data_IF_226989907856
#
_entry.id   IF_226989907856
#
_cell.length_a   1.000
_cell.length_b   1.000
_cell.length_c   1.000
_cell.angle_alpha   90.00
_cell.angle_beta   90.00
_cell.angle_gamma   90.00
#
_symmetry.space_group_name_H-M   'P 1'
#
loop_
_entity.id
_entity.type
_entity.pdbx_description
1 polymer ?
#
# COMPACT_ATOMS: atom_id res chain seq x y z
N UNK A 1 -17.45 -0.62 11.80
CA UNK A 1 -18.68 0.07 12.80
C UNK A 1 -18.19 -0.36 14.14
N UNK A 2 -17.18 -1.02 14.39
CA UNK A 2 -17.23 -1.81 16.02
C UNK A 2 -16.00 -0.60 16.35
N UNK A 3 -15.36 0.07 15.64
CA UNK A 3 -14.41 1.39 16.08
C UNK A 3 -15.16 2.51 15.83
N UNK A 4 -16.23 3.02 15.46
CA UNK A 4 -16.93 3.94 15.08
C UNK A 4 -15.78 4.84 14.00
N UNK A 5 -15.58 4.38 13.32
CA UNK A 5 -14.58 4.69 11.81
C UNK A 5 -15.49 5.60 10.65
N UNK A 6 -14.71 7.25 10.62
CA UNK A 6 -15.64 7.73 9.77
C UNK A 6 -15.20 7.35 8.46
N UNK A 7 -14.19 7.08 7.77
CA UNK A 7 -13.25 6.72 6.89
C UNK A 7 -12.48 5.83 6.61
N UNK A 8 -12.55 5.07 6.15
CA UNK A 8 -12.20 3.77 5.30
C UNK A 8 -11.53 3.71 4.25
N UNK A 9 -9.94 4.12 4.13
CA UNK A 9 -9.23 4.10 2.57
C UNK A 9 -9.02 2.36 2.40
N UNK A 10 -9.96 2.52 1.08
CA UNK A 10 -10.21 1.06 0.00
C UNK A 10 -9.74 1.36 -1.22
N UNK A 11 -10.02 0.36 -2.00
CA UNK A 11 -9.57 0.50 -3.03
C UNK A 11 -11.14 0.08 -4.02
N UNK A 12 -11.02 0.68 -5.37
CA UNK A 12 -12.60 0.44 -5.56
C UNK A 12 -13.28 -0.70 -5.75
N UNK A 13 -12.61 -1.89 -5.64
CA UNK A 13 -13.15 -2.89 -5.60
C UNK A 13 -13.86 -3.34 -3.87
N UNK A 14 -13.59 -2.40 -3.34
CA UNK A 14 -13.54 -2.73 -1.50
C UNK A 14 -15.57 -2.24 -1.47
N UNK A 15 -15.85 -0.98 -2.69
CA UNK A 15 -16.76 -0.01 -2.58
C UNK A 15 -18.32 -0.72 -1.79
N UNK A 16 -18.23 -1.75 -2.86
CA UNK A 16 -19.65 -2.30 -2.15
C UNK A 16 -20.04 -3.13 -0.88
N UNK A 17 -18.41 -3.52 -0.43
CA UNK A 17 -18.47 -3.38 1.39
C UNK A 17 -18.85 -2.62 2.00
N UNK A 18 -18.40 -1.52 1.74
CA UNK A 18 -18.55 -0.25 2.19
C UNK A 18 -19.78 0.19 2.18
N UNK A 19 -20.60 0.30 1.08
CA UNK A 19 -22.04 0.38 0.77
C UNK A 19 -22.76 -0.43 1.69
N UNK A 20 -22.73 -1.79 2.15
CA UNK A 20 -23.46 -2.45 2.84
C UNK A 20 -22.78 -2.44 4.06
N UNK A 21 -21.73 -1.89 4.77
CA UNK A 21 -21.63 -1.69 6.45
C UNK A 21 -22.56 -0.31 6.41
N UNK A 22 -23.06 0.87 5.43
CA UNK A 22 -23.49 2.10 5.76
C UNK A 22 -24.81 1.82 5.82
N UNK A 23 -25.21 0.76 4.97
CA UNK A 23 -26.94 0.24 4.93
C UNK A 23 -27.17 -0.43 6.10
N UNK A 24 -26.55 -1.15 6.81
CA UNK A 24 -26.72 -1.97 8.23
C UNK A 24 -26.69 -0.67 8.82
N UNK A 25 -25.51 -0.25 9.16
CA UNK A 25 -25.36 1.34 9.80
C UNK A 25 -27.02 2.03 10.00
N UNK A 26 -27.00 2.44 8.46
CA UNK A 26 -28.61 3.27 8.48
C UNK A 26 -29.93 2.49 9.12
N UNK A 27 -29.69 0.81 8.94
CA UNK A 27 -30.99 0.23 9.26
C UNK A 27 -31.07 0.37 11.11
N UNK A 28 -30.02 0.52 11.37
CA UNK A 28 -29.97 0.24 13.11
C UNK A 28 -30.26 1.39 13.37
N UNK A 29 -29.49 2.71 13.05
CA UNK A 29 -29.76 4.13 13.43
C UNK A 29 -30.95 4.73 13.19
N UNK A 30 -32.01 3.98 12.47
CA UNK A 30 -33.30 4.36 11.89
C UNK A 30 -34.33 4.04 13.12
N UNK A 31 -33.66 2.74 13.81
CA UNK A 31 -34.59 2.16 14.91
C UNK A 31 -33.79 2.78 16.20
N UNK A 32 -32.29 2.58 16.27
CA UNK A 32 -31.64 3.09 17.48
C UNK A 32 -30.68 4.09 17.25
N UNK A 33 -31.22 5.29 17.19
CA UNK A 33 -30.39 6.53 16.74
C UNK A 33 -29.27 7.09 17.47
N UNK A 34 -27.83 6.75 16.82
CA UNK A 34 -26.97 6.95 17.50
C UNK A 34 -25.86 5.78 17.92
N UNK A 35 -26.22 4.96 17.30
CA UNK A 35 -25.68 3.40 17.39
C UNK A 35 -24.78 3.15 16.98
N UNK A 36 -24.03 3.59 15.25
CA UNK A 36 -23.17 3.63 14.67
C UNK A 36 -22.89 4.97 14.25
N UNK A 37 -21.37 4.78 13.78
CA UNK A 37 -21.34 6.15 13.11
C UNK A 37 -20.96 5.20 11.61
N UNK A 38 -21.46 6.68 10.93
CA UNK A 38 -21.25 5.84 9.34
C UNK A 38 -20.23 5.93 8.81
N UNK A 39 -19.64 5.06 8.38
CA UNK A 39 -18.40 4.77 7.79
C UNK A 39 -18.36 5.72 6.54
N UNK A 40 -17.58 6.43 5.43
CA UNK A 40 -17.23 7.02 4.30
C UNK A 40 -16.19 5.65 3.88
N UNK A 41 -15.99 5.80 2.15
CA UNK A 41 -15.23 5.07 1.85
C UNK A 41 -13.87 5.78 1.35
N UNK A 42 -12.69 6.13 1.79
CA UNK A 42 -11.44 6.92 1.02
C UNK A 42 -11.02 6.39 -0.27
N UNK A 43 -11.45 6.91 -1.17
CA UNK A 43 -11.02 6.33 -2.42
C UNK A 43 -9.38 6.98 -3.05
N UNK A 44 -8.21 7.23 -2.76
CA UNK A 44 -7.38 8.04 -3.44
C UNK A 44 -7.66 8.03 -4.64
N UNK A 45 -7.49 9.25 -5.19
CA UNK A 45 -7.90 9.74 -6.51
C UNK A 45 -6.51 9.58 -7.74
N UNK A 46 -5.24 9.18 -6.85
CA UNK A 46 -4.43 8.84 -7.65
C UNK A 46 -3.44 7.58 -6.56
N UNK A 47 -3.67 6.17 -6.48
CA UNK A 47 -2.80 5.82 -5.62
C UNK A 47 -1.88 5.28 -6.89
N UNK A 48 -0.10 5.32 -6.81
CA UNK A 48 0.51 4.95 -7.72
C UNK A 48 0.03 3.70 -8.02
N UNK A 49 0.12 3.17 -9.02
CA UNK A 49 -0.53 1.32 -9.46
C UNK A 49 0.70 1.11 -10.65
N UNK A 50 1.34 0.50 -9.09
CA UNK A 50 2.78 -0.35 -9.59
C UNK A 50 2.38 -1.09 -10.40
N UNK A 51 3.42 -1.59 -11.27
CA UNK A 51 3.22 -2.60 -12.37
C UNK A 51 4.26 -3.78 -12.00
N UNK A 52 3.86 -4.70 -12.68
CA UNK A 52 4.70 -6.14 -12.13
C UNK A 52 6.17 -5.31 -13.18
N UNK A 53 7.66 -6.03 -12.74
CA UNK A 53 8.83 -5.61 -13.10
C UNK A 53 8.96 -6.11 -15.00
N UNK A 54 8.48 -7.41 -14.80
CA UNK A 54 9.10 -8.72 -16.25
C UNK A 54 7.57 -8.26 -17.22
N UNK A 55 6.52 -7.55 -16.28
CA UNK A 55 5.50 -6.94 -17.83
C UNK A 55 4.35 -6.18 -17.09
N UNK A 56 4.87 -5.08 -17.62
CA UNK A 56 4.38 -3.93 -16.98
C UNK A 56 3.16 -3.42 -17.63
N UNK A 57 1.91 -4.22 -17.91
CA UNK A 57 0.78 -4.22 -18.58
C UNK A 57 0.16 -4.37 -16.95
N UNK A 58 0.49 -5.48 -16.57
CA UNK A 58 0.03 -5.74 -15.16
C UNK A 58 0.44 -5.93 -14.06
N UNK A 59 -0.71 -5.56 -12.99
CA UNK A 59 -0.20 -5.10 -11.87
C UNK A 59 0.85 -5.79 -10.91
N UNK A 60 1.58 -5.41 -10.14
CA UNK A 60 2.88 -5.90 -9.58
C UNK A 60 1.85 -6.83 -8.18
N UNK A 61 2.05 -8.00 -8.17
CA UNK A 61 1.25 -9.00 -7.23
C UNK A 61 2.23 -9.33 -6.19
N UNK A 62 2.01 -9.47 -5.13
CA UNK A 62 2.43 -10.77 -3.88
C UNK A 62 2.67 -12.16 -4.34
N UNK A 63 1.59 -12.24 -5.46
CA UNK A 63 1.02 -14.26 -5.91
C UNK A 63 1.79 -14.45 -7.01
N UNK A 64 2.82 -13.23 -7.36
CA UNK A 64 2.81 -13.67 -8.99
C UNK A 64 4.25 -14.71 -8.98
N UNK A 65 4.09 -15.60 -9.57
CA UNK A 65 5.03 -17.00 -10.12
C UNK A 65 6.46 -15.77 -10.12
N UNK A 66 6.82 -15.25 -10.95
CA UNK A 66 7.84 -15.08 -11.25
C UNK A 66 8.66 -14.28 -9.99
N UNK A 67 9.58 -14.85 -8.54
CA UNK A 67 9.56 -13.93 -7.70
C UNK A 67 10.45 -12.45 -8.14
N UNK A 68 10.95 -11.84 -9.36
CA UNK A 68 11.60 -11.15 -10.13
C UNK A 68 10.72 -9.81 -10.67
N UNK A 69 9.38 -10.06 -10.22
CA UNK A 69 8.25 -9.23 -10.93
C UNK A 69 8.03 -8.41 -10.11
N UNK A 70 8.08 -8.58 -8.76
CA UNK A 70 7.78 -7.18 -7.85
C UNK A 70 9.57 -7.07 -7.14
N UNK A 71 8.98 -6.18 -6.17
CA UNK A 71 10.00 -5.98 -4.97
C UNK A 71 8.93 -5.84 -3.72
N UNK A 72 9.38 -6.65 -3.00
CA UNK A 72 8.92 -6.65 -1.65
C UNK A 72 9.39 -6.32 -0.26
N UNK A 73 9.09 -5.15 0.59
CA UNK A 73 9.37 -4.44 1.45
C UNK A 73 10.86 -4.93 2.62
N UNK A 74 11.16 -6.77 2.27
CA UNK A 74 11.81 -7.40 3.15
C UNK A 74 12.93 -8.11 2.29
N UNK A 75 13.08 -7.38 1.05
CA UNK A 75 14.02 -8.11 0.03
C UNK A 75 15.52 -7.49 0.11
N UNK A 76 16.49 -8.47 -0.01
CA UNK A 76 17.67 -8.33 -0.27
C UNK A 76 18.55 -7.22 -0.74
N UNK A 77 19.27 -6.21 -0.96
CA UNK A 77 19.87 -5.64 -1.85
C UNK A 77 20.02 -6.21 -3.28
N UNK A 78 20.38 -7.30 -3.39
CA UNK A 78 21.04 -8.14 -4.26
C UNK A 78 20.24 -9.05 -4.63
N UNK A 79 18.40 -9.25 -4.32
CA UNK A 79 17.37 -9.16 -4.84
C UNK A 79 16.86 -8.02 -5.81
N UNK A 80 16.81 -6.97 -4.94
CA UNK A 80 16.08 -5.90 -5.28
C UNK A 80 17.34 -5.45 -6.57
N UNK A 81 18.28 -5.52 -6.62
CA UNK A 81 19.10 -5.16 -7.69
C UNK A 81 18.73 -6.06 -9.17
N UNK A 82 18.76 -7.28 -8.73
CA UNK A 82 18.62 -8.57 -9.54
C UNK A 82 16.91 -8.15 -10.60
N UNK A 83 15.77 -7.37 -10.07
CA UNK A 83 14.76 -7.52 -10.40
C UNK A 83 14.44 -6.42 -11.29
N UNK A 84 15.29 -5.11 -10.40
CA UNK A 84 15.23 -3.69 -11.29
C UNK A 84 15.76 -3.85 -12.70
N UNK A 85 17.18 -4.84 -12.73
CA UNK A 85 18.31 -4.76 -13.84
C UNK A 85 17.45 -5.57 -14.74
N UNK A 86 16.80 -6.52 -14.18
CA UNK A 86 15.71 -7.14 -15.57
C UNK A 86 14.36 -6.72 -15.29
N UNK A 87 13.79 -5.95 -15.04
CA UNK A 87 12.61 -5.52 -15.33
C UNK A 87 12.69 -4.69 -16.81
N UNK A 88 11.60 -4.88 -17.44
CA UNK A 88 11.34 -5.00 -19.00
C UNK A 88 11.37 -3.49 -19.29
N UNK A 89 11.93 -3.14 -20.47
CA UNK A 89 12.00 -1.64 -20.66
C UNK A 89 11.60 -1.74 -22.31
N UNK A 90 11.92 -0.90 -23.30
CA UNK A 90 11.45 -0.68 -24.34
C UNK A 90 12.96 -0.42 -25.02
N UNK A 91 13.13 -0.46 -26.19
CA UNK A 91 14.78 -0.30 -27.14
C UNK A 91 15.00 0.89 -27.80
N UNK A 92 14.17 1.96 -27.26
CA UNK A 92 14.59 3.32 -27.46
C UNK A 92 15.27 4.14 -26.93
N UNK A 93 15.92 3.44 -25.64
CA UNK A 93 16.80 3.51 -24.48
C UNK A 93 16.71 5.24 -24.29
N UNK A 94 15.66 6.27 -24.25
CA UNK A 94 15.08 7.42 -24.11
C UNK A 94 14.62 7.18 -22.36
N UNK A 95 14.85 7.89 -21.67
CA UNK A 95 13.79 7.78 -20.09
C UNK A 95 13.33 9.37 -20.40
N UNK A 96 11.79 8.35 -20.61
CA UNK A 96 10.79 9.32 -20.43
C UNK A 96 9.10 8.46 -20.49
N UNK A 97 8.44 9.32 -19.80
CA UNK A 97 7.39 8.70 -19.15
C UNK A 97 6.27 9.36 -20.35
N UNK A 98 5.46 7.55 -20.51
CA UNK A 98 5.08 7.86 -21.72
C UNK A 98 4.18 5.96 -21.45
N UNK A 99 3.16 6.06 -20.48
CA UNK A 99 2.04 4.73 -20.08
C UNK A 99 2.20 4.05 -21.60
N UNK A 100 1.84 4.71 -22.39
CA UNK A 100 1.05 3.79 -23.23
C UNK A 100 2.69 3.53 -24.58
N UNK A 101 3.47 3.85 -24.72
CA UNK A 101 4.77 3.39 -25.86
C UNK A 101 5.50 2.90 -25.33
N UNK A 102 5.73 3.44 -23.63
CA UNK A 102 6.67 3.01 -22.50
C UNK A 102 6.74 2.66 -21.50
N UNK A 103 5.45 2.01 -21.67
CA UNK A 103 5.19 1.00 -19.83
C UNK A 103 6.25 0.98 -19.32
N UNK A 104 7.29 0.16 -19.41
CA UNK A 104 8.11 -0.31 -18.51
C UNK A 104 8.89 0.95 -17.98
N UNK A 105 9.42 1.56 -18.77
CA UNK A 105 10.76 2.54 -17.71
C UNK A 105 9.87 4.10 -16.93
N UNK A 106 8.26 3.98 -17.52
CA UNK A 106 7.44 4.89 -16.98
C UNK A 106 6.84 4.32 -15.59
N UNK A 107 6.84 2.21 -15.57
CA UNK A 107 6.54 2.20 -13.93
C UNK A 107 7.78 2.36 -13.35
N UNK A 108 9.21 1.95 -13.41
CA UNK A 108 10.34 2.35 -12.78
C UNK A 108 10.16 3.79 -12.50
N UNK A 109 9.89 5.21 -13.80
CA UNK A 109 10.18 6.46 -12.77
C UNK A 109 8.70 6.86 -11.73
N UNK A 110 7.38 5.90 -12.08
CA UNK A 110 6.61 5.69 -10.93
C UNK A 110 7.45 5.38 -9.44
N UNK A 111 7.79 4.36 -9.66
CA UNK A 111 8.58 3.57 -8.47
C UNK A 111 9.64 4.36 -7.81
N UNK A 112 10.50 5.29 -8.46
CA UNK A 112 10.92 6.15 -8.43
C UNK A 112 10.93 7.33 -7.36
N UNK A 113 9.90 7.72 -7.99
CA UNK A 113 9.03 9.02 -7.76
C UNK A 113 8.40 9.13 -6.65
N UNK A 114 7.77 7.89 -6.19
CA UNK A 114 6.77 7.13 -5.38
C UNK A 114 8.04 7.15 -3.65
N UNK A 115 9.24 6.22 -4.24
CA UNK A 115 10.12 6.63 -2.94
C UNK A 115 11.06 7.95 -2.39
N UNK A 116 11.02 8.76 -3.20
CA UNK A 116 11.98 9.94 -3.49
C UNK A 116 10.80 11.19 -2.96
N UNK A 117 9.84 11.06 -3.14
CA UNK A 117 8.84 12.38 -3.30
C UNK A 117 9.15 13.12 -4.38
N UNK A 118 10.02 13.07 -5.49
CA UNK A 118 10.65 13.94 -6.51
C UNK A 118 9.59 13.54 -7.77
N UNK A 119 9.43 14.76 -8.13
CA UNK A 119 8.20 14.73 -9.67
C UNK A 119 9.20 13.86 -10.34
N UNK A 120 8.15 12.86 -11.73
CA UNK A 120 8.54 12.78 -12.43
C UNK A 120 9.17 13.49 -13.69
N UNK A 121 8.66 14.63 -13.89
CA UNK A 121 9.28 15.47 -14.82
C UNK A 121 10.51 16.05 -14.32
N UNK A 122 11.30 16.46 -13.08
CA UNK A 122 12.40 16.18 -12.29
C UNK A 122 13.46 15.05 -12.55
N UNK A 123 12.71 13.35 -12.24
CA UNK A 123 13.89 12.93 -12.82
C UNK A 123 13.73 12.76 -14.37
N UNK A 124 12.74 13.24 -15.18
CA UNK A 124 12.95 12.98 -16.55
C UNK A 124 14.83 13.75 -17.01
N UNK A 125 14.46 15.03 -16.65
CA UNK A 125 15.27 16.53 -16.58
C UNK A 125 16.38 15.74 -16.35
N UNK A 126 16.66 15.32 -15.17
CA UNK A 126 17.87 14.59 -14.39
C UNK A 126 18.92 13.56 -15.44
N UNK A 127 17.74 12.34 -16.14
CA UNK A 127 18.36 11.09 -16.57
C UNK A 127 18.18 11.80 -18.38
N UNK A 128 18.19 13.00 -18.72
CA UNK A 128 18.40 13.14 -19.85
C UNK A 128 19.71 12.77 -20.80
N UNK A 129 19.72 12.23 -21.49
CA UNK A 129 20.72 11.96 -22.16
C UNK A 129 21.69 10.50 -21.46
N UNK A 130 21.20 10.26 -20.73
CA UNK A 130 21.44 8.65 -20.20
C UNK A 130 20.49 7.76 -20.81
N UNK A 131 21.05 6.37 -20.34
CA UNK A 131 20.42 4.91 -20.74
C UNK A 131 20.06 4.14 -19.87
N UNK A 132 18.93 3.76 -19.45
CA UNK A 132 17.71 2.58 -19.17
C UNK A 132 18.92 1.87 -18.13
N UNK A 133 20.44 1.49 -18.07
CA UNK A 133 21.17 0.86 -17.40
C UNK A 133 21.84 1.76 -16.21
N UNK A 134 22.14 3.37 -16.20
CA UNK A 134 22.07 4.36 -15.57
C UNK A 134 20.83 4.64 -14.48
N UNK A 135 20.26 4.62 -15.25
CA UNK A 135 18.86 4.95 -14.34
C UNK A 135 18.24 3.60 -13.24
N UNK A 136 18.36 2.47 -13.58
CA UNK A 136 18.29 1.18 -13.36
C UNK A 136 19.35 1.41 -11.72
N UNK A 137 20.43 1.52 -12.52
CA UNK A 137 21.25 1.40 -11.03
C UNK A 137 20.85 2.47 -9.82
N UNK A 138 20.29 3.50 -10.30
CA UNK A 138 20.25 4.85 -9.36
C UNK A 138 18.80 4.43 -8.83
N UNK A 139 17.81 3.71 -9.60
CA UNK A 139 16.84 3.31 -8.87
C UNK A 139 16.67 1.98 -7.96
N UNK A 140 17.97 1.19 -8.10
CA UNK A 140 18.36 0.13 -7.28
C UNK A 140 18.85 0.91 -5.82
N UNK A 141 19.72 1.77 -5.88
CA UNK A 141 20.26 2.60 -4.60
C UNK A 141 19.27 3.00 -3.57
N UNK A 142 18.19 3.77 -4.62
CA UNK A 142 17.24 4.69 -4.20
C UNK A 142 16.39 3.43 -3.37
N UNK A 143 16.31 2.34 -3.86
CA UNK A 143 15.26 1.57 -3.44
C UNK A 143 15.24 0.58 -2.43
N UNK A 144 16.92 0.08 -2.25
CA UNK A 144 17.92 -0.47 -1.23
C UNK A 144 17.62 0.60 -0.17
N UNK A 145 18.07 1.82 -0.12
CA UNK A 145 18.24 2.67 0.88
C UNK A 145 17.21 3.04 1.94
N UNK A 146 15.83 3.53 0.58
CA UNK A 146 14.73 3.44 1.44
C UNK A 146 13.37 2.20 2.10
N UNK A 147 14.43 0.90 1.67
CA UNK A 147 13.95 -0.28 2.59
C UNK A 147 14.83 -0.75 3.58
N UNK A 148 15.81 -0.65 3.40
CA UNK A 148 16.84 -0.64 4.36
C UNK A 148 15.84 -0.34 5.99
N UNK A 149 15.36 0.73 6.18
CA UNK A 149 15.56 1.00 7.66
C UNK A 149 14.03 0.00 7.84
N UNK A 150 13.43 -0.49 7.26
CA UNK A 150 12.43 -1.47 7.29
C UNK A 150 12.66 -2.89 7.58
N UNK A 151 13.73 -3.43 6.60
CA UNK A 151 13.98 -4.56 7.10
C UNK A 151 15.08 -4.82 8.70
N UNK A 152 15.55 -3.38 8.40
CA UNK A 152 16.24 -3.99 9.86
C UNK A 152 15.50 -3.80 11.30
N UNK A 153 14.62 -3.06 11.44
CA UNK A 153 13.66 -3.21 12.21
C UNK A 153 12.38 -4.23 12.15
N UNK A 154 12.21 -4.55 11.45
CA UNK A 154 11.64 -5.96 11.05
C UNK A 154 12.42 -6.88 11.92
N UNK A 155 13.39 -7.13 11.53
CA UNK A 155 14.87 -8.32 12.15
C UNK A 155 15.17 -8.30 13.71
N UNK A 156 14.91 -6.63 13.96
CA UNK A 156 14.94 -6.42 15.38
C UNK A 156 13.79 -7.15 15.96
N UNK A 157 12.38 -6.59 15.90
CA UNK A 157 11.29 -6.76 16.46
C UNK A 157 10.51 -8.39 16.23
N UNK A 158 11.04 -8.78 14.84
CA UNK A 158 10.58 -10.39 14.70
C UNK A 158 11.01 -10.96 15.73
N UNK A 159 12.31 -11.10 16.98
CA UNK A 159 12.82 -11.93 17.35
C UNK A 159 12.94 -11.58 19.13
N UNK A 160 12.15 -10.13 19.41
CA UNK A 160 12.25 -9.76 20.44
C UNK A 160 10.69 -10.03 21.17
N UNK A 161 10.99 -9.79 22.58
CA UNK A 161 9.90 -9.77 23.30
C UNK A 161 9.04 -8.51 22.76
N UNK A 162 9.42 -7.44 22.45
CA UNK A 162 8.55 -6.18 22.41
C UNK A 162 7.51 -6.57 20.94
N UNK A 163 8.10 -7.35 20.03
CA UNK A 163 6.62 -8.27 19.27
C UNK A 163 5.65 -8.32 20.33
N UNK A 164 6.13 -9.19 20.84
CA UNK A 164 4.74 -9.77 21.93
C UNK A 164 3.87 -8.51 22.82
N UNK A 165 4.69 -7.66 23.11
CA UNK A 165 4.34 -6.56 23.62
C UNK A 165 3.46 -5.54 23.20
N UNK A 166 3.73 -5.44 21.61
CA UNK A 166 3.21 -4.90 21.07
C UNK A 166 2.33 -4.94 20.48
N UNK A 167 2.02 -7.04 20.47
CA UNK A 167 0.52 -7.08 19.86
C UNK A 167 -0.64 -7.13 21.30
N UNK A 168 0.17 -7.43 22.39
CA UNK A 168 -0.70 -7.79 23.39
C UNK A 168 -1.29 -5.50 23.84
N UNK A 169 -0.15 -4.89 23.56
CA UNK A 169 -0.61 -3.13 23.81
C UNK A 169 -1.90 -3.26 22.66
N UNK A 170 -1.42 -3.24 22.02
CA UNK A 170 -2.38 -3.40 20.25
C UNK A 170 -4.01 -3.75 20.89
N UNK A 171 -4.22 -5.14 21.19
CA UNK A 171 -5.11 -5.93 21.42
C UNK A 171 -6.22 -5.27 22.67
N UNK A 172 -5.50 -5.03 23.24
CA UNK A 172 -6.16 -4.21 24.69
C UNK A 172 -6.53 -2.65 24.18
N UNK A 173 -5.79 -2.11 23.43
CA UNK A 173 -6.43 -0.49 22.56
C UNK A 173 -7.98 -1.21 21.93
N UNK A 174 -7.21 -1.85 20.84
CA UNK A 174 -7.94 -2.29 20.57
C UNK A 174 -9.90 -3.00 20.99
N UNK A 175 -9.64 -3.47 21.76
CA UNK A 175 -10.41 -4.54 22.92
C UNK A 175 -11.41 -3.14 23.65
N UNK A 176 -10.60 -2.21 24.26
CA UNK A 176 -11.20 -0.78 24.91
C UNK A 176 -12.04 -0.35 24.02
N UNK A 177 -11.63 0.14 22.99
CA UNK A 177 -12.65 1.22 22.03
C UNK A 177 -13.86 0.11 21.30
N UNK A 178 -13.84 -1.34 21.16
CA UNK A 178 -14.44 -2.26 20.56
C UNK A 178 -15.86 -2.30 21.71
N UNK A 179 -15.13 -2.23 22.88
CA UNK A 179 -16.06 -2.90 23.49
C UNK A 179 -17.29 -1.68 24.19
N UNK A 180 -16.93 -0.22 23.85
CA UNK A 180 -17.76 1.04 24.03
C UNK A 180 -18.98 0.73 23.18
N UNK A 181 -18.43 0.12 21.76
CA UNK A 181 -19.85 0.47 20.89
C UNK A 181 -20.33 -0.69 20.55
N UNK A 182 -19.91 -2.18 21.58
CA UNK A 182 -20.09 -3.48 21.68
C UNK A 182 -21.52 -3.16 22.39
N UNK A 183 -20.78 -2.30 23.46
CA UNK A 183 -21.62 -2.16 25.14
C UNK A 183 -23.28 -1.41 24.55
N UNK A 184 -22.64 -0.07 23.80
CA UNK A 184 -23.92 0.25 23.54
C UNK A 184 -24.71 0.00 22.36
N UNK A 185 -24.72 -1.27 21.34
CA UNK A 185 -24.90 -2.19 20.38
C UNK A 185 -26.22 -2.72 21.53
N UNK A 186 -25.70 -3.47 22.40
CA UNK A 186 -26.50 -4.38 23.54
C UNK A 186 -27.29 -4.02 24.37
N UNK A 187 -26.75 -2.69 24.70
CA UNK A 187 -28.28 -1.82 25.46
C UNK A 187 -28.91 -1.32 24.48
N UNK A 188 -28.67 -0.95 23.56
CA UNK A 188 -30.12 -0.38 22.69
C UNK A 188 -30.85 -1.52 21.98
N UNK A 189 -30.55 -2.87 22.21
CA UNK A 189 -31.04 -4.22 21.84
C UNK A 189 -31.68 -4.88 22.94
N UNK A 190 -31.55 -4.21 24.27
CA UNK A 190 -31.86 -4.87 25.37
C UNK A 190 -31.30 -6.00 25.70
N UNK A 191 -30.07 -6.30 25.37
CA UNK A 191 -29.46 -7.38 25.07
C UNK A 191 -27.92 -6.97 26.57
N UNK A 192 -28.10 -6.11 26.99
CA UNK A 192 -27.00 -5.53 28.06
C UNK A 192 -27.89 -5.52 29.39
N UNK A 193 -27.13 -7.28 30.12
CA UNK A 193 -27.53 -7.72 31.66
C UNK A 193 -26.40 -7.00 32.73
#
# INVERSE_FOLDING_TARGET
LLYDTDLVPVGNDQKQHIELCRDIAGRINSKYPGTFVMPDGYFPKEGARIMALDDPIKKMSKSAENIHSRISLLDEPSKIKKSIMKATTDSEGVIRFDVENKPGISNLLTIYSALTGESVASLEARYEGKGYGDFKKALVEVTADALAPIRERFAEIRQSQELIDILKDGACRADAIAQQTLKRVKDNFGLGL
#
